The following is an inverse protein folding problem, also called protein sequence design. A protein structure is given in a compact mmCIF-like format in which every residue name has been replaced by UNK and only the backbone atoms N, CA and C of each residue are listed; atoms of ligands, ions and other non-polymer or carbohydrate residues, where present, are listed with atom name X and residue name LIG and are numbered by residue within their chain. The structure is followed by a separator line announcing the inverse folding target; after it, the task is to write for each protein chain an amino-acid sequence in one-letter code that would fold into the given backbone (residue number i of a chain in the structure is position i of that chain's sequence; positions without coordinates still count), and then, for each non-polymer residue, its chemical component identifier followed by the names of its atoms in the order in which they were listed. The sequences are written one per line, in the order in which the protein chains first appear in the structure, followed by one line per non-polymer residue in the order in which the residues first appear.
data_IF_861994452252
#
_entry.id   IF_861994452252
#
_cell.length_a   1.000
_cell.length_b   1.000
_cell.length_c   1.000
_cell.angle_alpha   90.00
_cell.angle_beta   90.00
_cell.angle_gamma   90.00
#
_symmetry.space_group_name_H-M   'P 1'
#
loop_
_entity.id
_entity.type
_entity.pdbx_description
1 polymer ?
#
# COMPACT_ATOMS: atom_id res chain seq x y z
N UNK A 1 7.61 -26.76 -1.46
CA UNK A 1 6.62 -25.92 -1.78
C UNK A 1 4.95 -26.29 -2.08
N UNK A 2 3.92 -26.21 -1.49
CA UNK A 2 2.34 -26.31 -1.99
C UNK A 2 2.40 -25.95 -2.98
N UNK A 3 0.63 -26.50 -3.63
CA UNK A 3 0.31 -26.23 -4.60
C UNK A 3 0.08 -25.16 -4.97
N UNK A 4 0.09 -24.35 -3.77
CA UNK A 4 -0.04 -22.34 -3.97
C UNK A 4 1.18 -21.64 -4.09
N UNK A 5 2.29 -21.85 -3.46
CA UNK A 5 3.07 -21.95 -3.88
C UNK A 5 3.76 -21.48 -5.27
N UNK A 6 3.78 -22.74 -5.80
CA UNK A 6 4.25 -22.34 -7.12
C UNK A 6 3.22 -21.71 -8.09
N UNK A 7 2.03 -21.50 -7.63
CA UNK A 7 1.14 -20.72 -8.76
C UNK A 7 1.36 -18.82 -8.34
N UNK A 8 2.14 -18.99 -7.29
CA UNK A 8 2.30 -17.44 -7.05
C UNK A 8 3.73 -17.52 -7.79
N UNK A 9 4.52 -18.76 -7.42
CA UNK A 9 5.76 -18.02 -7.86
C UNK A 9 5.67 -17.81 -9.34
N UNK A 10 4.99 -18.37 -10.36
CA UNK A 10 4.91 -18.09 -11.84
C UNK A 10 4.31 -16.52 -12.16
N UNK A 11 3.14 -16.62 -10.96
CA UNK A 11 2.71 -14.77 -10.99
C UNK A 11 3.67 -13.62 -10.43
N UNK A 12 4.75 -14.36 -10.13
CA UNK A 12 5.59 -13.36 -9.16
C UNK A 12 7.11 -12.97 -10.34
N UNK A 13 6.92 -14.17 -11.42
CA UNK A 13 7.37 -13.72 -12.83
C UNK A 13 7.14 -12.43 -13.56
N UNK A 14 6.00 -11.78 -13.32
CA UNK A 14 5.67 -10.95 -14.00
C UNK A 14 5.91 -9.35 -13.21
N UNK A 15 6.67 -8.84 -14.07
CA UNK A 15 7.12 -7.46 -14.19
C UNK A 15 6.58 -6.57 -14.97
N UNK A 16 7.10 -4.85 -14.99
CA UNK A 16 6.74 -4.06 -16.24
C UNK A 16 7.61 -3.97 -17.24
N UNK A 17 8.51 -4.67 -17.03
CA UNK A 17 9.78 -5.08 -17.99
C UNK A 17 9.70 -6.23 -18.57
N UNK A 18 8.86 -7.32 -17.59
CA UNK A 18 8.56 -8.61 -18.54
C UNK A 18 7.40 -9.38 -18.30
N UNK A 19 6.55 -8.68 -18.84
CA UNK A 19 5.34 -8.45 -18.82
C UNK A 19 4.36 -9.82 -19.74
N UNK A 20 5.22 -10.65 -20.31
CA UNK A 20 5.00 -11.47 -21.81
C UNK A 20 5.73 -12.79 -21.74
N UNK A 21 5.68 -14.16 -21.11
CA UNK A 21 6.47 -15.25 -20.67
C UNK A 21 5.71 -16.49 -21.25
N UNK A 22 7.08 -17.26 -22.20
CA UNK A 22 6.35 -18.85 -22.49
C UNK A 22 6.79 -19.55 -21.07
N UNK A 23 6.03 -21.22 -21.31
CA UNK A 23 6.18 -21.80 -20.67
C UNK A 23 7.74 -22.63 -20.18
N UNK A 24 8.66 -22.27 -21.57
CA UNK A 24 10.26 -22.69 -21.54
C UNK A 24 10.88 -21.83 -20.58
N UNK A 25 10.41 -19.95 -21.18
CA UNK A 25 11.44 -19.24 -20.16
C UNK A 25 11.06 -19.74 -18.54
N UNK A 26 9.20 -19.77 -18.10
CA UNK A 26 9.22 -19.65 -16.68
C UNK A 26 9.82 -21.05 -16.24
N UNK A 27 9.82 -22.17 -16.91
CA UNK A 27 10.66 -23.36 -16.42
C UNK A 27 12.12 -23.01 -15.85
N UNK A 28 12.41 -22.21 -16.80
CA UNK A 28 14.15 -21.93 -16.99
C UNK A 28 14.11 -21.08 -15.65
N UNK A 29 13.15 -20.11 -15.38
CA UNK A 29 13.45 -18.99 -14.40
C UNK A 29 12.96 -19.41 -13.05
N UNK A 30 12.42 -20.83 -12.82
CA UNK A 30 11.97 -21.28 -11.76
C UNK A 30 12.67 -22.25 -11.11
N UNK A 31 13.46 -22.78 -12.41
CA UNK A 31 14.08 -24.15 -12.22
C UNK A 31 12.76 -25.14 -11.79
N UNK A 32 12.07 -25.40 -12.63
CA UNK A 32 11.02 -26.37 -12.59
C UNK A 32 10.34 -27.27 -13.94
N UNK A 33 10.15 -28.58 -13.74
CA UNK A 33 10.14 -29.13 -15.10
C UNK A 33 9.19 -28.43 -16.04
N UNK A 34 9.21 -28.36 -17.49
CA UNK A 34 8.55 -28.09 -18.18
C UNK A 34 6.59 -28.30 -18.21
N UNK A 35 6.53 -29.60 -18.27
CA UNK A 35 5.46 -30.14 -17.83
C UNK A 35 4.70 -29.83 -16.58
N UNK A 36 5.65 -29.65 -15.38
CA UNK A 36 5.14 -29.00 -13.81
C UNK A 36 4.15 -27.30 -14.49
N UNK A 37 5.24 -26.30 -14.93
CA UNK A 37 4.81 -24.90 -15.48
C UNK A 37 3.69 -25.39 -16.48
N UNK A 38 3.63 -25.93 -17.62
CA UNK A 38 2.67 -26.08 -18.23
C UNK A 38 1.03 -26.42 -17.48
N UNK A 39 1.23 -27.63 -16.65
CA UNK A 39 0.19 -27.78 -15.75
C UNK A 39 -0.44 -26.69 -15.08
N UNK A 40 0.80 -26.36 -14.54
CA UNK A 40 0.08 -24.32 -13.72
C UNK A 40 -0.28 -23.74 -14.90
N UNK A 41 0.01 -23.32 -15.48
CA UNK A 41 -0.09 -22.18 -17.01
C UNK A 41 -1.36 -22.37 -17.44
N UNK A 42 -1.67 -23.80 -17.29
CA UNK A 42 -3.33 -24.05 -18.22
C UNK A 42 -4.67 -24.02 -16.99
N UNK A 43 -3.58 -24.44 -15.41
CA UNK A 43 -4.80 -23.90 -14.63
C UNK A 43 -4.83 -22.54 -14.34
N UNK A 44 -4.11 -21.58 -14.37
CA UNK A 44 -4.26 -20.31 -14.30
C UNK A 44 -4.81 -19.56 -15.58
N UNK A 45 -4.66 -19.90 -16.65
CA UNK A 45 -5.67 -19.87 -17.87
C UNK A 45 -7.20 -19.94 -17.55
N UNK A 46 -7.28 -21.51 -17.08
CA UNK A 46 -8.97 -21.78 -16.68
C UNK A 46 -9.38 -20.42 -16.07
N UNK A 47 -8.60 -20.44 -14.67
CA UNK A 47 -9.17 -19.50 -13.66
C UNK A 47 -8.91 -17.98 -14.34
N UNK A 48 -8.35 -17.92 -15.28
CA UNK A 48 -8.70 -16.79 -15.84
C UNK A 48 -7.51 -15.21 -15.40
N UNK A 49 -6.46 -15.74 -14.51
CA UNK A 49 -5.15 -15.23 -13.42
C UNK A 49 -4.25 -15.14 -15.47
N UNK A 50 -3.86 -15.95 -15.81
CA UNK A 50 -3.54 -15.58 -17.25
C UNK A 50 -4.16 -15.84 -18.75
N UNK A 51 -3.84 -15.62 -19.45
CA UNK A 51 -4.27 -15.51 -20.88
C UNK A 51 -3.02 -15.41 -22.06
N UNK A 52 -3.32 -16.01 -23.45
CA UNK A 52 -2.36 -16.35 -24.09
C UNK A 52 -2.10 -15.55 -25.19
N UNK A 53 -1.16 -14.48 -25.08
CA UNK A 53 -0.34 -13.91 -25.62
C UNK A 53 0.26 -14.59 -27.41
N UNK A 54 0.74 -13.65 -28.31
CA UNK A 54 1.25 -14.56 -29.53
C UNK A 54 2.58 -14.58 -29.21
N UNK A 55 2.80 -16.04 -30.14
CA UNK A 55 3.86 -16.80 -30.45
C UNK A 55 3.50 -17.75 -28.85
N UNK A 56 2.83 -18.57 -28.35
CA UNK A 56 2.36 -19.47 -27.40
C UNK A 56 3.24 -18.82 -26.15
N UNK A 57 3.17 -17.37 -26.15
CA UNK A 57 3.47 -16.99 -24.19
C UNK A 57 2.14 -16.67 -23.78
N UNK A 58 2.08 -15.89 -22.74
CA UNK A 58 0.94 -16.16 -21.90
C UNK A 58 1.61 -14.47 -20.80
N UNK A 59 0.44 -13.90 -20.97
CA UNK A 59 0.62 -12.50 -19.95
C UNK A 59 -0.83 -12.59 -18.95
N UNK A 60 -0.73 -11.62 -17.82
CA UNK A 60 -1.38 -11.29 -16.98
C UNK A 60 -3.34 -11.66 -17.25
N UNK A 61 -3.83 -11.89 -17.20
CA UNK A 61 -5.35 -12.15 -17.19
C UNK A 61 -6.16 -11.44 -16.91
N UNK A 62 -7.69 -11.24 -17.46
CA UNK A 62 -8.66 -10.79 -16.60
C UNK A 62 -8.93 -10.77 -15.58
N UNK A 63 -8.47 -11.78 -14.20
CA UNK A 63 -8.77 -12.24 -13.03
C UNK A 63 -8.52 -10.68 -11.87
N UNK A 64 -6.82 -10.10 -12.79
CA UNK A 64 -6.84 -8.83 -11.50
C UNK A 64 -7.32 -7.50 -11.98
N UNK A 65 -7.41 -7.40 -13.32
CA UNK A 65 -9.16 -6.40 -12.79
C UNK A 65 -10.25 -5.79 -12.55
N UNK A 66 -10.22 -7.29 -12.63
CA UNK A 66 -11.47 -7.68 -11.89
C UNK A 66 -12.18 -7.79 -10.61
N UNK A 67 -11.11 -8.30 -9.76
CA UNK A 67 -10.51 -8.24 -8.70
C UNK A 67 -9.98 -6.66 -7.74
N UNK A 68 -9.53 -6.30 -8.52
CA UNK A 68 -8.94 -5.03 -8.17
C UNK A 68 -9.89 -4.18 -8.12
N UNK A 69 -10.94 -3.85 -9.28
CA UNK A 69 -12.52 -3.08 -8.99
C UNK A 69 -12.95 -3.67 -8.12
N UNK A 70 -12.96 -4.97 -7.60
CA UNK A 70 -14.12 -5.32 -6.52
C UNK A 70 -13.33 -4.71 -5.52
N UNK A 71 -12.11 -5.09 -4.87
CA UNK A 71 -11.33 -4.48 -4.20
C UNK A 71 -11.17 -2.65 -3.87
N UNK A 72 -11.29 -2.46 -5.15
CA UNK A 72 -11.64 -0.96 -5.13
C UNK A 72 -13.49 -0.21 -3.94
N UNK A 73 -14.12 -1.32 -4.40
CA UNK A 73 -15.45 -0.70 -4.18
C UNK A 73 -15.52 -1.31 -2.73
N UNK A 74 -14.94 -2.34 -2.42
CA UNK A 74 -15.53 -3.16 -1.39
C UNK A 74 -14.05 -2.24 -0.32
N UNK A 75 -13.36 -2.22 -0.18
CA UNK A 75 -11.89 -1.18 1.09
C UNK A 75 -12.99 -0.36 1.46
N UNK A 76 -12.96 -0.51 2.90
CA UNK A 76 -13.75 0.51 3.89
C UNK A 76 -12.85 1.89 3.27
N UNK A 77 -11.60 1.93 3.30
CA UNK A 77 -10.54 3.16 3.43
C UNK A 77 -10.87 4.28 2.18
N UNK A 78 -10.69 3.20 1.04
CA UNK A 78 -11.24 3.47 -0.23
C UNK A 78 -12.22 3.99 -0.26
N UNK A 79 -13.71 3.04 0.14
CA UNK A 79 -14.79 4.03 0.06
C UNK A 79 -14.75 5.01 0.61
N UNK A 80 -14.59 5.38 2.16
CA UNK A 80 -14.58 6.63 2.27
C UNK A 80 -13.59 7.66 2.32
N UNK A 81 -12.68 7.36 1.84
CA UNK A 81 -11.59 8.23 1.87
C UNK A 81 -10.73 8.50 0.40
N UNK A 82 -11.60 7.85 -0.76
CA UNK A 82 -11.54 8.94 -2.32
C UNK A 82 -11.75 9.94 -2.54
N UNK A 83 -13.13 10.66 -1.98
CA UNK A 83 -13.48 11.90 -2.28
C UNK A 83 -12.41 12.55 -1.03
N UNK A 84 -12.24 12.49 -0.10
CA UNK A 84 -10.94 12.91 0.84
C UNK A 84 -10.14 13.38 0.10
N UNK A 85 -9.38 12.44 -0.57
CA UNK A 85 -7.85 12.55 -1.30
C UNK A 85 -8.11 13.77 -2.73
N UNK A 86 -9.34 13.76 -2.96
CA UNK A 86 -9.30 14.90 -3.80
C UNK A 86 -9.03 16.15 -2.90
N UNK A 87 -9.79 16.10 -1.88
CA UNK A 87 -10.07 17.80 -1.47
C UNK A 87 -8.50 17.91 -1.09
N UNK A 88 -8.00 16.96 -0.29
CA UNK A 88 -6.45 17.31 0.18
C UNK A 88 -5.86 17.98 -1.10
N UNK A 89 -5.99 16.98 -2.04
CA UNK A 89 -4.89 17.95 -2.98
C UNK A 89 -5.23 18.94 -3.25
N UNK A 90 -6.71 19.69 -3.34
CA UNK A 90 -6.99 21.24 -3.72
C UNK A 90 -6.64 21.55 -2.75
N UNK A 91 -6.65 21.50 -1.47
CA UNK A 91 -6.63 22.58 -0.22
C UNK A 91 -4.94 22.54 -0.06
N UNK A 92 -4.03 21.38 -0.66
CA UNK A 92 -2.61 21.61 -0.14
C UNK A 92 -2.37 22.69 -1.11
N UNK A 93 -2.62 23.05 -1.99
CA UNK A 93 -2.24 24.64 -3.17
C UNK A 93 -0.95 24.30 -3.68
N UNK A 94 -0.20 23.24 -3.61
CA UNK A 94 1.09 22.92 -4.24
C UNK A 94 1.33 21.41 -5.11
N UNK A 95 1.97 21.71 -5.77
CA UNK A 95 2.14 20.02 -6.31
C UNK A 95 2.68 18.98 -5.44
N UNK A 96 1.32 18.19 -5.83
CA UNK A 96 1.67 16.99 -4.48
C UNK A 96 1.05 15.92 -4.68
N UNK A 97 1.25 14.73 -4.41
CA UNK A 97 0.63 13.40 -4.67
C UNK A 97 -0.20 13.22 -3.22
N UNK A 98 -1.51 13.16 -3.04
CA UNK A 98 -2.15 12.24 -1.81
C UNK A 98 -2.36 11.03 -1.78
N UNK A 99 -2.02 10.07 -0.83
CA UNK A 99 -2.06 8.63 -1.37
C UNK A 99 -2.96 8.26 0.28
N UNK A 100 -3.60 7.31 0.01
CA UNK A 100 -3.86 6.04 0.82
C UNK A 100 -3.44 5.00 1.09
N UNK A 101 -2.63 4.67 2.48
CA UNK A 101 -2.27 3.50 2.22
C UNK A 101 -2.60 2.78 3.80
N UNK A 102 -2.56 1.09 3.76
CA UNK A 102 -2.95 0.29 4.65
C UNK A 102 -1.88 -0.70 5.03
N UNK A 103 -1.87 -1.26 5.91
CA UNK A 103 -1.17 -2.19 6.46
C UNK A 103 -2.22 -4.06 5.84
N UNK A 104 -1.63 -4.53 4.99
CA UNK A 104 -1.58 -5.70 4.37
C UNK A 104 -0.99 -6.52 4.33
N UNK A 105 -1.64 -7.69 5.05
CA UNK A 105 -0.37 -8.87 6.39
C UNK A 105 0.52 -8.39 6.64
N UNK A 106 2.00 -8.37 6.00
CA UNK A 106 3.00 -8.41 6.21
C UNK A 106 4.34 -6.43 5.35
N UNK A 107 3.12 -6.21 4.60
CA UNK A 107 3.29 -4.94 3.91
C UNK A 107 2.39 -3.79 3.82
N UNK A 108 3.04 -2.66 3.66
CA UNK A 108 2.56 -1.69 3.79
C UNK A 108 2.08 -1.39 2.27
N UNK A 109 0.85 -1.18 1.83
CA UNK A 109 0.31 -0.67 -0.10
C UNK A 109 -0.07 0.10 0.31
N UNK A 110 0.13 0.77 -1.04
CA UNK A 110 -0.98 2.16 -1.41
C UNK A 110 -1.96 1.44 -2.51
N UNK A 111 -3.33 1.83 -1.69
CA UNK A 111 -4.73 1.73 -1.87
C UNK A 111 -5.05 2.14 -2.78
N UNK A 112 -4.98 3.81 -2.23
CA UNK A 112 -5.42 5.07 -3.63
C UNK A 112 -4.56 6.11 -3.29
N UNK A 113 -4.49 6.66 -4.45
CA UNK A 113 -4.24 8.13 -4.70
C UNK A 113 -4.42 9.07 -5.98
N UNK A 114 -4.54 10.33 -5.61
CA UNK A 114 -4.65 11.17 -6.15
C UNK A 114 -3.50 11.91 -6.07
N UNK A 115 -2.93 12.61 -7.29
CA UNK A 115 -2.20 13.66 -8.20
C UNK A 115 -2.50 14.77 -8.51
N UNK A 116 -1.87 16.28 -7.83
CA UNK A 116 -2.50 17.40 -8.22
C UNK A 116 -2.01 17.19 -9.98
N UNK A 117 -2.75 17.90 -10.56
CA UNK A 117 -2.79 18.47 -12.50
C UNK A 117 -1.37 18.88 -12.63
N UNK A 118 -0.51 19.48 -11.40
CA UNK A 118 0.80 20.47 -11.88
C UNK A 118 1.97 19.20 -10.95
N UNK A 119 1.94 18.30 -10.68
CA UNK A 119 3.17 17.27 -10.60
C UNK A 119 3.93 16.90 -11.52
N UNK A 120 5.16 17.44 -11.46
CA UNK A 120 6.44 17.33 -12.58
C UNK A 120 7.68 16.37 -12.45
N UNK A 121 7.28 16.00 -10.79
CA UNK A 121 8.58 14.78 -9.93
C UNK A 121 7.56 13.03 -10.25
N UNK A 122 8.41 12.47 -10.60
CA UNK A 122 8.26 10.86 -10.75
C UNK A 122 7.75 10.32 -9.33
N UNK A 123 6.82 9.77 -9.52
CA UNK A 123 5.97 9.27 -8.37
C UNK A 123 5.17 7.79 -8.53
N UNK A 124 5.54 7.22 -9.81
CA UNK A 124 5.54 5.85 -10.08
C UNK A 124 5.71 5.00 -8.92
N UNK A 125 6.45 5.00 -7.75
CA UNK A 125 6.66 4.05 -6.83
C UNK A 125 5.53 4.29 -5.96
N UNK A 126 4.79 5.47 -5.60
CA UNK A 126 4.08 5.77 -4.81
C UNK A 126 2.38 5.22 -5.34
N UNK A 127 2.27 4.31 -6.72
CA UNK A 127 0.84 4.57 -7.21
C UNK A 127 -0.09 3.26 -6.93
N UNK A 128 -1.01 2.72 -7.01
CA UNK A 128 -2.01 2.15 -6.33
C UNK A 128 -1.23 0.59 -6.76
N UNK A 129 -1.18 -0.51 -5.98
CA UNK A 129 -0.62 -1.48 -6.20
C UNK A 129 0.91 -1.74 -5.62
N UNK A 130 1.07 -0.43 -5.86
CA UNK A 130 3.23 -0.58 -5.19
C UNK A 130 2.43 -0.85 -3.73
N UNK A 131 3.98 -1.70 -3.32
CA UNK A 131 4.22 -1.49 -1.54
C UNK A 131 4.82 -0.53 -1.33
N UNK A 132 4.87 0.31 -0.37
CA UNK A 132 5.36 1.55 0.64
C UNK A 132 6.86 0.52 1.42
N UNK A 133 7.62 0.55 1.38
CA UNK A 133 9.12 0.24 2.14
C UNK A 133 8.48 -0.03 3.48
N UNK A 134 8.65 -0.83 4.51
CA UNK A 134 8.41 -0.71 6.09
C UNK A 134 9.19 -0.06 6.53
N UNK A 135 10.20 0.14 6.13
CA UNK A 135 11.68 1.09 7.34
C UNK A 135 11.52 2.46 6.93
N UNK A 136 11.44 3.03 5.71
CA UNK A 136 11.53 4.58 5.13
C UNK A 136 10.04 4.71 4.89
N UNK A 137 9.95 6.04 5.00
CA UNK A 137 9.06 7.07 4.87
C UNK A 137 8.01 7.05 5.77
N UNK A 138 7.11 8.33 5.67
CA UNK A 138 6.45 8.41 6.64
C UNK A 138 4.98 7.80 6.55
N UNK A 139 4.44 7.56 5.58
CA UNK A 139 3.65 6.56 5.18
C UNK A 139 3.20 5.02 6.27
N UNK A 140 4.48 4.43 6.15
CA UNK A 140 4.74 3.17 6.73
C UNK A 140 4.91 3.26 8.53
N UNK A 141 5.59 4.21 8.73
CA UNK A 141 5.97 4.72 9.99
C UNK A 141 5.08 5.62 10.59
N UNK A 142 4.12 5.68 10.23
CA UNK A 142 2.92 6.15 11.01
C UNK A 142 1.28 4.98 11.23
N UNK A 143 1.66 4.18 10.23
CA UNK A 143 1.09 3.33 10.46
C UNK A 143 1.56 1.86 11.64
N UNK A 144 3.07 1.74 11.37
CA UNK A 144 3.86 0.94 12.50
C UNK A 144 3.80 1.33 13.89
N UNK A 145 3.77 2.55 13.82
CA UNK A 145 3.61 3.30 15.08
C UNK A 145 2.12 2.87 16.03
N UNK A 146 1.06 3.14 15.25
CA UNK A 146 -0.08 2.59 15.43
C UNK A 146 -0.51 0.77 15.70
N UNK A 147 0.59 0.29 15.69
CA UNK A 147 0.25 -1.06 15.91
C UNK A 147 1.03 -1.80 17.53
N UNK A 148 0.46 -2.42 17.84
CA UNK A 148 1.03 -3.20 19.40
C UNK A 148 2.78 -3.62 18.99
N UNK A 149 3.39 -3.36 20.25
CA UNK A 149 4.88 -3.56 19.94
C UNK A 149 5.25 -4.75 19.72
N UNK A 150 4.82 -5.88 19.44
CA UNK A 150 4.67 -7.07 19.46
C UNK A 150 4.58 -7.36 18.19
N UNK A 151 3.56 -7.07 17.51
CA UNK A 151 3.23 -6.65 16.00
C UNK A 151 4.26 -5.97 15.11
N UNK A 152 4.59 -5.14 15.81
CA UNK A 152 5.02 -4.25 14.78
C UNK A 152 6.79 -5.13 14.72
N UNK A 153 7.12 -5.66 15.65
CA UNK A 153 8.54 -6.00 15.86
C UNK A 153 8.50 -7.60 15.10
N UNK A 154 7.32 -8.20 15.18
CA UNK A 154 7.33 -9.37 13.88
C UNK A 154 6.89 -8.78 12.75
N UNK A 155 6.44 -7.83 12.44
CA UNK A 155 6.61 -7.30 10.61
C UNK A 155 7.77 -6.57 10.29
N UNK A 156 8.52 -5.76 11.13
CA UNK A 156 9.71 -5.50 11.07
C UNK A 156 11.10 -6.69 10.62
N UNK A 157 10.76 -7.94 11.60
CA UNK A 157 11.60 -8.90 11.41
C UNK A 157 11.16 -9.81 10.23
N UNK A 158 9.88 -9.65 10.24
CA UNK A 158 9.39 -10.86 8.98
C UNK A 158 8.53 -10.40 7.78
N UNK A 159 9.07 -9.22 7.47
CA UNK A 159 8.57 -8.33 5.80
C UNK A 159 9.31 -8.76 5.00
N UNK A 160 8.84 -8.32 3.29
CA UNK A 160 9.75 -9.27 2.24
C UNK A 160 11.04 -8.41 2.26
N UNK A 161 11.65 -7.52 3.07
CA UNK A 161 13.23 -7.33 3.38
C UNK A 161 13.48 -8.62 4.93
N UNK A 162 13.61 -8.96 4.58
CA UNK A 162 13.58 -10.06 5.90
C UNK A 162 15.10 -9.81 6.56
N UNK A 163 15.21 -9.06 7.72
CA UNK A 163 16.46 -9.29 8.54
C UNK A 163 17.59 -8.00 8.30
N UNK A 164 16.70 -7.10 7.08
CA UNK A 164 18.01 -6.18 7.29
C UNK A 164 18.60 -5.21 8.01
N UNK A 165 19.88 -4.82 8.39
CA UNK A 165 20.14 -4.13 9.35
C UNK A 165 19.31 -2.90 9.38
N UNK A 166 18.47 -1.96 8.72
CA UNK A 166 18.00 -1.52 9.16
C UNK A 166 15.89 -1.72 9.30
N UNK A 167 16.41 -2.78 9.17
CA UNK A 167 14.86 -3.05 9.87
C UNK A 167 15.19 -3.45 11.33
N UNK A 168 16.33 -3.86 11.62
CA UNK A 168 16.87 -4.51 12.77
C UNK A 168 16.74 -2.88 14.39
N UNK A 169 17.47 -1.94 13.20
CA UNK A 169 17.68 -0.42 14.05
C UNK A 169 16.17 0.23 14.15
N UNK A 170 15.39 -0.15 13.37
CA UNK A 170 14.33 0.65 13.53
C UNK A 170 13.08 -0.08 14.55
N UNK A 171 13.36 -1.44 14.73
CA UNK A 171 12.74 -2.16 15.41
C UNK A 171 12.89 -1.67 16.94
N UNK A 172 14.03 -1.43 17.41
CA UNK A 172 14.98 -0.88 18.49
C UNK A 172 14.08 1.03 19.03
N UNK A 173 13.58 1.56 17.81
CA UNK A 173 13.28 3.14 18.19
C UNK A 173 12.07 2.83 18.44
N UNK A 174 12.08 2.54 19.49
CA UNK A 174 10.76 2.75 20.61
C UNK A 174 10.34 4.01 20.77
N UNK A 175 10.99 5.10 20.37
CA UNK A 175 11.21 6.17 21.57
C UNK A 175 10.11 6.99 19.85
N UNK A 176 10.69 7.12 18.72
CA UNK A 176 10.26 7.15 17.57
C UNK A 176 9.11 7.12 17.39
N UNK A 177 8.49 5.63 17.63
CA UNK A 177 7.49 5.30 17.35
C UNK A 177 6.40 5.76 18.32
N UNK A 178 6.94 6.14 19.18
CA UNK A 178 6.36 6.87 20.88
C UNK A 178 5.12 8.28 20.76
N UNK A 179 6.89 9.03 19.97
CA UNK A 179 6.91 10.20 19.36
C UNK A 179 6.08 10.06 18.15
N UNK A 180 5.53 9.69 17.89
CA UNK A 180 4.59 9.50 16.32
C UNK A 180 3.39 9.60 16.77
N UNK A 181 2.87 8.31 17.58
CA UNK A 181 1.73 8.41 18.22
C UNK A 181 1.37 9.44 18.76
N UNK A 182 2.22 9.98 19.69
CA UNK A 182 1.90 11.44 20.49
C UNK A 182 1.31 12.67 19.52
N UNK A 183 2.20 12.49 18.76
CA UNK A 183 1.85 13.54 17.35
C UNK A 183 1.12 13.88 16.90
N UNK A 184 0.81 12.52 16.09
CA UNK A 184 -0.30 12.25 15.68
C UNK A 184 -0.50 11.88 13.86
N UNK A 185 1.30 12.27 13.49
CA UNK A 185 1.88 12.90 12.35
C UNK A 185 2.96 12.53 12.49
N UNK A 186 3.39 11.87 11.27
CA UNK A 186 4.90 11.86 10.66
C UNK A 186 5.81 12.58 9.60
N UNK A 187 6.64 13.27 9.21
CA UNK A 187 7.22 13.67 8.55
C UNK A 187 8.87 13.03 8.22
N UNK A 188 9.00 12.67 6.39
CA UNK A 188 10.43 11.69 6.29
C UNK A 188 10.76 12.72 5.14
N UNK A 189 12.09 13.10 4.99
CA UNK A 189 12.78 14.01 4.13
C UNK A 189 13.67 12.85 3.67
N UNK A 190 13.57 12.62 1.77
CA UNK A 190 14.65 12.28 1.44
C UNK A 190 14.63 10.85 1.66
N UNK A 191 13.57 10.14 2.41
CA UNK A 191 14.11 8.72 3.04
C UNK A 191 13.62 7.55 1.75
N UNK A 192 12.65 7.59 1.04
CA UNK A 192 12.56 6.60 0.03
C UNK A 192 13.24 7.36 -1.10
N UNK A 193 12.73 8.49 -1.97
CA UNK A 193 13.23 9.13 -3.24
C UNK A 193 13.89 10.74 -2.38
N UNK A 194 15.55 10.60 -2.76
CA UNK A 194 15.92 11.92 -2.09
C UNK A 194 15.55 13.54 -2.36
N UNK A 195 15.08 13.37 -3.42
CA UNK A 195 14.30 14.38 -3.72
C UNK A 195 12.62 14.67 -3.26
N UNK A 196 11.97 14.02 -2.38
CA UNK A 196 10.81 13.92 -1.86
C UNK A 196 10.93 14.07 -0.51
N UNK A 197 9.66 14.33 -0.22
CA UNK A 197 8.91 14.87 1.63
C UNK A 197 7.63 13.84 1.72
N UNK A 198 8.19 12.83 2.60
CA UNK A 198 6.24 13.06 2.50
C UNK A 198 5.71 13.25 4.39
N UNK A 199 4.66 13.75 4.31
CA UNK A 199 3.84 14.02 5.52
C UNK A 199 2.97 13.13 5.65
N UNK A 200 2.92 12.26 6.75
CA UNK A 200 1.76 11.44 7.07
C UNK A 200 0.86 11.13 8.38
N UNK A 201 -0.23 11.11 8.42
CA UNK A 201 -1.47 10.65 9.37
C UNK A 201 -1.89 9.47 9.61
N UNK A 202 -2.06 8.99 10.93
CA UNK A 202 -2.54 7.72 10.65
C UNK A 202 -4.02 7.35 10.61
N UNK A 203 -4.49 6.45 10.16
CA UNK A 203 -6.11 5.91 10.50
C UNK A 203 -6.25 4.87 10.87
N UNK A 204 -6.53 4.89 12.13
CA UNK A 204 -6.61 3.50 13.09
C UNK A 204 -7.73 3.29 13.25
N UNK A 205 -8.64 2.45 13.07
CA UNK A 205 -9.85 1.83 13.80
C UNK A 205 -9.63 0.45 14.05
N UNK A 206 -9.07 0.07 15.53
CA UNK A 206 -8.55 -0.82 16.02
C UNK A 206 -9.64 -2.09 15.71
N UNK A 207 -10.67 -1.94 16.08
CA UNK A 207 -12.05 -2.41 15.92
C UNK A 207 -12.51 -3.06 14.74
N UNK A 208 -11.88 -2.67 13.64
CA UNK A 208 -12.40 -3.31 12.14
C UNK A 208 -11.12 -3.70 11.61
N UNK A 209 -10.34 -3.92 12.73
CA UNK A 209 -8.63 -4.30 12.84
C UNK A 209 -7.89 -3.86 11.28
N UNK A 210 -8.08 -1.84 11.27
CA UNK A 210 -7.86 -1.39 10.36
C UNK A 210 -6.44 -0.11 10.63
N UNK A 211 -5.22 -0.65 10.32
CA UNK A 211 -4.55 0.42 10.37
C UNK A 211 -3.85 0.75 8.57
N UNK A 212 -4.35 2.16 9.15
CA UNK A 212 -4.08 2.90 7.57
C UNK A 212 -3.39 4.45 7.80
N UNK A 213 -3.21 4.91 6.58
CA UNK A 213 -2.81 6.37 6.77
C UNK A 213 -2.89 7.01 5.32
N UNK A 214 -3.00 8.52 5.96
CA UNK A 214 -3.25 9.47 4.63
C UNK A 214 -2.31 10.02 4.43
N UNK A 215 -1.01 10.29 3.18
CA UNK A 215 -0.12 10.88 2.98
C UNK A 215 -0.09 11.54 2.23
N UNK A 216 1.15 13.28 2.23
CA UNK A 216 1.38 13.64 1.06
C UNK A 216 2.07 13.72 0.59
N UNK A 217 2.87 13.35 -0.63
CA UNK A 217 4.02 13.29 -1.15
C UNK A 217 4.56 14.48 -2.36
N UNK A 218 5.44 15.52 -2.05
CA UNK A 218 6.02 16.54 -2.74
C UNK A 218 7.35 16.70 -2.87
N UNK A 219 8.13 17.23 -4.01
CA UNK A 219 9.35 17.80 -3.71
C UNK A 219 10.01 18.31 -3.06
N UNK A 220 11.10 18.32 -2.25
CA UNK A 220 11.80 18.84 -1.16
C UNK A 220 11.80 20.04 -0.97
N UNK A 221 11.87 20.63 -2.75
CA UNK A 221 12.46 22.15 -2.93
C UNK A 221 11.22 22.87 -3.08
N UNK A 222 10.02 22.28 -2.61
CA UNK A 222 8.76 23.53 -2.34
C UNK A 222 8.39 23.63 -1.12
N UNK A 223 9.41 22.90 0.41
CA UNK A 223 9.41 22.82 1.38
C UNK A 223 9.87 23.90 2.10
N UNK A 224 8.89 24.60 3.10
CA UNK A 224 9.14 25.78 4.12
C UNK A 224 8.21 25.31 4.72
N UNK A 225 8.72 26.03 6.44
CA UNK A 225 8.09 25.57 7.78
C UNK A 225 6.82 25.84 8.07
N UNK A 226 6.31 27.21 7.18
CA UNK A 226 4.80 27.54 7.49
C UNK A 226 3.93 26.60 6.37
N UNK A 227 4.62 26.09 5.27
CA UNK A 227 4.24 25.10 4.69
C UNK A 227 4.19 24.10 4.81
N UNK A 228 4.86 23.31 5.87
CA UNK A 228 4.89 21.92 6.63
C UNK A 228 3.78 21.80 7.43
N UNK A 229 3.79 23.00 8.75
CA UNK A 229 2.87 23.09 9.36
C UNK A 229 1.49 23.11 8.91
N UNK A 230 0.88 23.66 7.74
CA UNK A 230 -0.29 23.61 6.93
C UNK A 230 -0.94 22.34 6.84
N UNK A 231 0.45 21.50 5.97
CA UNK A 231 -0.13 20.70 5.38
C UNK A 231 -0.31 19.39 6.44
N UNK A 232 0.48 19.47 7.21
CA UNK A 232 0.23 18.85 8.48
C UNK A 232 -1.16 18.88 9.08
N UNK A 233 -1.18 20.05 9.16
CA UNK A 233 -2.70 20.46 10.00
C UNK A 233 -3.99 19.65 9.07
N UNK A 234 -3.51 20.22 7.64
CA UNK A 234 -4.77 19.67 6.64
C UNK A 234 -4.81 17.88 6.80
N UNK A 235 -3.75 17.14 6.32
CA UNK A 235 -3.57 15.74 6.58
C UNK A 235 -4.21 15.42 8.34
N UNK A 236 -3.21 15.70 8.94
CA UNK A 236 -4.32 15.31 10.35
C UNK A 236 -6.06 15.62 10.86
N UNK A 237 -6.13 16.63 10.35
CA UNK A 237 -7.82 16.47 10.70
C UNK A 237 -8.44 15.87 9.34
N UNK A 238 -7.93 15.61 8.05
CA UNK A 238 -8.35 14.48 7.28
C UNK A 238 -8.42 13.25 7.67
N UNK A 239 -7.32 12.82 8.16
CA UNK A 239 -6.98 11.63 8.44
C UNK A 239 -8.17 11.38 9.72
N UNK A 240 -8.36 12.69 10.86
CA UNK A 240 -9.32 12.12 12.05
C UNK A 240 -10.68 12.05 11.56
N UNK A 241 -11.12 12.77 10.52
CA UNK A 241 -12.69 13.10 9.66
C UNK A 241 -12.91 11.44 9.67
N UNK A 242 -11.62 11.56 8.54
CA UNK A 242 -12.08 9.93 7.79
C UNK A 242 -11.89 8.33 8.75
N UNK A 243 -11.26 8.63 10.07
CA UNK A 243 -11.53 7.74 11.00
C UNK A 243 -12.75 7.44 11.54
N UNK A 244 -13.54 8.60 11.89
CA UNK A 244 -14.53 9.08 12.38
C UNK A 244 -15.57 8.39 11.70
N UNK A 245 -15.30 8.30 10.44
CA UNK A 245 -16.67 7.81 9.42
C UNK A 245 -16.08 6.69 9.37
N UNK A 246 -15.12 6.15 8.91
CA UNK A 246 -15.07 4.57 9.65
C UNK A 246 -15.09 4.32 10.49
N UNK A 247 -15.33 4.50 11.75
CA UNK A 247 -15.99 4.32 12.96
C UNK A 247 -17.56 3.85 13.21
N UNK A 248 -18.56 5.08 12.54
CA UNK A 248 -19.27 5.68 11.96
C UNK A 248 -20.51 4.20 11.47
N UNK A 249 -19.39 3.90 10.17
CA UNK A 249 -19.77 3.12 9.16
C UNK A 249 -19.86 1.14 9.48
N UNK A 250 -19.13 0.93 10.64
CA UNK A 250 -18.79 0.13 11.30
C UNK A 250 -20.08 -0.23 12.65
N UNK A 251 -20.28 0.73 12.88
CA UNK A 251 -21.51 0.80 14.32
C UNK A 251 -23.10 0.55 13.54
N UNK A 252 -23.22 1.33 12.68
CA UNK A 252 -24.33 1.17 11.22
C UNK A 252 -24.71 -0.26 11.14
N UNK A 253 -23.22 -0.96 10.29
CA UNK A 253 -23.29 -1.88 10.03
C UNK A 253 -23.79 -3.33 10.62
N UNK A 254 -23.12 -3.14 12.31
CA UNK A 254 -23.57 -3.86 13.54
C UNK A 254 -24.78 -3.78 14.04
N UNK A 255 -25.58 -2.33 14.23
CA UNK A 255 -26.68 -2.38 14.32
C UNK A 255 -27.87 -3.16 13.10
N UNK A 256 -26.92 -3.20 11.95
CA UNK A 256 -28.29 -3.69 10.96
C UNK A 256 -28.11 -4.98 10.93
N UNK A 257 -27.06 -6.08 11.56
CA UNK A 257 -26.98 -6.81 11.71
C UNK A 257 -27.72 -7.53 12.96
N UNK A 258 -28.04 -6.85 13.57
CA UNK A 258 -28.60 -7.35 15.03
C UNK A 258 -30.19 -7.05 14.78
N UNK A 259 -30.47 -6.10 13.77
CA UNK A 259 -31.97 -5.98 13.59
C UNK A 259 -32.35 -7.20 13.01
N UNK A 260 -31.66 -8.13 12.14
CA UNK A 260 -32.33 -8.98 11.13
C UNK A 260 -32.04 -10.55 11.80
N UNK A 261 -31.41 -10.89 12.75
CA UNK A 261 -30.93 -11.81 13.46
C UNK A 261 -32.33 -11.99 14.95
#
# INVERSE_FOLDING_TARGET
MSGLDRFVAVLSLYSESADVWSVQEMANALDMPASTVYRIVRDLVKASFLEPATGARYRLGSAFPRYDRLARNTDPVVRAGSSLLHEVVLQARVPCVALLSRLCNDMVMCIDHEAAKNVEFEWSLFERGRPIPLTRGSTSKVILAQLPAQQRKKLLAGGSGNGSAEAAELSQKSDLFSFIRKQGYHISYGEIDPSLIAIAAPISVPEMGLSASISLILEAKINHEDLERRLVLLLVSSASLLTEQLRRSEESELAGQIAVG
#
